data_IF_755383025339
#
_entry.id   IF_755383025339
#
_cell.length_a   1.000
_cell.length_b   1.000
_cell.length_c   1.000
_cell.angle_alpha   90.00
_cell.angle_beta   90.00
_cell.angle_gamma   90.00
#
_symmetry.space_group_name_H-M   'P 1'
#
loop_
_entity.id
_entity.type
_entity.pdbx_description
1 polymer ?
#
# COMPACT_ATOMS: atom_id res chain seq x y z
N UNK A 1 -11.19 33.83 -36.92
CA UNK A 1 -10.25 32.84 -37.40
C UNK A 1 -10.00 31.52 -36.33
N UNK A 2 -10.71 31.11 -35.54
CA UNK A 2 -10.40 30.23 -34.67
C UNK A 2 -9.48 29.10 -34.64
N UNK A 3 -8.22 28.82 -34.41
CA UNK A 3 -7.51 27.48 -34.70
C UNK A 3 -7.38 26.76 -33.23
N UNK A 4 -8.66 26.23 -33.39
CA UNK A 4 -8.53 24.52 -33.04
C UNK A 4 -7.35 23.86 -32.87
N UNK A 5 -6.61 23.03 -32.47
CA UNK A 5 -5.10 22.50 -32.08
C UNK A 5 -6.00 21.25 -31.72
N UNK A 6 -5.97 20.28 -32.69
CA UNK A 6 -6.00 18.15 -32.21
C UNK A 6 -5.61 17.93 -31.50
N UNK A 7 -5.91 17.88 -29.92
CA UNK A 7 -5.56 17.24 -29.22
C UNK A 7 -6.23 15.73 -29.40
N UNK A 8 -5.37 14.92 -30.37
CA UNK A 8 -5.82 13.73 -30.40
C UNK A 8 -4.52 12.79 -30.58
N UNK A 9 -4.21 11.78 -29.50
CA UNK A 9 -3.99 10.23 -30.35
C UNK A 9 -3.57 9.46 -29.31
N UNK A 10 -3.12 9.59 -28.19
CA UNK A 10 -2.32 8.59 -27.03
C UNK A 10 -3.68 8.06 -26.39
N UNK A 11 -4.94 8.71 -26.19
CA UNK A 11 -5.96 8.56 -25.17
C UNK A 11 -7.13 7.22 -25.97
N UNK A 12 -7.36 7.38 -27.32
CA UNK A 12 -7.66 6.47 -27.81
C UNK A 12 -7.02 5.08 -28.25
N UNK A 13 -5.88 5.27 -28.39
CA UNK A 13 -4.84 3.60 -28.40
C UNK A 13 -5.40 2.95 -27.17
N UNK A 14 -5.60 3.48 -25.51
CA UNK A 14 -5.64 2.84 -24.72
C UNK A 14 -6.79 2.26 -24.25
N UNK A 15 -7.95 2.79 -24.71
CA UNK A 15 -9.23 2.92 -24.76
C UNK A 15 -9.64 1.58 -25.68
N UNK A 16 -9.09 1.80 -26.55
CA UNK A 16 -8.93 0.80 -28.11
C UNK A 16 -8.61 -0.46 -27.60
N UNK A 17 -6.99 -0.45 -27.10
CA UNK A 17 -6.85 -1.60 -26.55
C UNK A 17 -7.59 -2.47 -25.03
N UNK A 18 -8.13 -1.69 -23.97
CA UNK A 18 -9.17 -1.98 -23.44
C UNK A 18 -10.08 -2.37 -24.06
N UNK A 19 -10.46 -2.05 -25.05
CA UNK A 19 -12.15 -2.49 -25.73
C UNK A 19 -11.71 -3.73 -26.33
N UNK A 20 -10.43 -3.63 -27.12
CA UNK A 20 -10.30 -5.19 -27.59
C UNK A 20 -9.83 -6.09 -27.09
N UNK A 21 -9.34 -5.96 -25.60
CA UNK A 21 -9.38 -6.88 -24.37
C UNK A 21 -10.41 -7.30 -24.09
N UNK A 22 -11.50 -6.35 -23.95
CA UNK A 22 -12.51 -6.70 -23.48
C UNK A 22 -13.63 -7.38 -24.87
N UNK A 23 -13.42 -7.01 -25.90
CA UNK A 23 -14.01 -8.19 -26.73
C UNK A 23 -13.40 -9.60 -27.27
N UNK A 24 -12.40 -9.48 -27.09
CA UNK A 24 -11.55 -10.70 -26.71
C UNK A 24 -11.87 -11.58 -25.49
N UNK A 25 -12.35 -10.50 -24.55
CA UNK A 25 -12.92 -11.68 -23.78
C UNK A 25 -14.34 -11.84 -23.57
N UNK A 26 -15.07 -11.13 -24.33
CA UNK A 26 -16.64 -11.53 -24.40
C UNK A 26 -16.55 -12.45 -25.87
N UNK A 27 -15.47 -12.45 -26.52
CA UNK A 27 -15.49 -14.05 -27.46
C UNK A 27 -15.03 -15.27 -26.83
N UNK A 28 -14.22 -14.53 -26.04
CA UNK A 28 -13.66 -16.41 -25.56
C UNK A 28 -14.27 -16.96 -24.45
N UNK A 29 -15.76 -16.22 -23.96
CA UNK A 29 -16.43 -15.95 -22.96
C UNK A 29 -17.60 -17.47 -23.52
N UNK A 30 -17.81 -16.86 -25.14
CA UNK A 30 -18.96 -17.80 -25.53
C UNK A 30 -18.09 -19.07 -25.86
N UNK A 31 -17.27 -18.99 -26.02
CA UNK A 31 -16.62 -20.51 -26.45
C UNK A 31 -15.92 -21.11 -24.90
N UNK A 32 -16.91 -21.70 -24.38
CA UNK A 32 -16.82 -22.63 -23.15
C UNK A 32 -16.02 -23.64 -23.31
N UNK A 33 -14.77 -22.89 -22.49
CA UNK A 33 -13.30 -23.95 -21.94
C UNK A 33 -12.85 -22.86 -20.45
N UNK A 34 -13.44 -23.87 -19.94
CA UNK A 34 -13.20 -23.56 -18.48
C UNK A 34 -11.95 -24.09 -18.43
N UNK A 35 -10.91 -23.15 -18.36
CA UNK A 35 -9.44 -23.15 -17.84
C UNK A 35 -9.25 -23.07 -16.84
N UNK A 36 -8.88 -24.24 -15.88
CA UNK A 36 -8.00 -23.63 -14.80
C UNK A 36 -7.50 -22.85 -14.62
N UNK A 37 -8.16 -22.20 -13.84
CA UNK A 37 -6.80 -21.01 -12.91
C UNK A 37 -5.23 -21.07 -13.41
N UNK A 38 -4.42 -20.21 -14.35
CA UNK A 38 -3.49 -20.80 -15.11
C UNK A 38 -3.01 -19.25 -14.32
N UNK A 39 -2.00 -19.61 -12.97
CA UNK A 39 -1.20 -18.23 -12.54
C UNK A 39 0.19 -18.10 -13.23
N UNK A 40 0.63 -17.27 -13.19
CA UNK A 40 1.98 -16.47 -14.06
C UNK A 40 3.11 -17.97 -12.90
N UNK A 41 4.27 -18.57 -13.54
CA UNK A 41 5.13 -19.24 -13.40
C UNK A 41 6.40 -18.53 -13.24
N UNK A 42 7.59 -18.67 -12.45
CA UNK A 42 8.50 -18.31 -12.66
C UNK A 42 9.00 -18.75 -13.64
N UNK A 43 9.86 -18.23 -15.23
CA UNK A 43 10.50 -18.38 -16.48
C UNK A 43 11.73 -18.66 -16.05
N UNK A 44 12.33 -17.66 -15.36
CA UNK A 44 13.98 -17.03 -15.43
C UNK A 44 15.03 -17.55 -14.15
N UNK A 45 16.12 -17.63 -14.55
CA UNK A 45 17.04 -18.14 -13.47
C UNK A 45 17.40 -17.12 -12.64
N UNK A 46 17.70 -17.22 -11.41
CA UNK A 46 17.91 -16.33 -10.37
C UNK A 46 19.55 -15.34 -11.13
N UNK A 47 19.80 -15.51 -11.97
CA UNK A 47 21.00 -14.53 -12.76
C UNK A 47 20.20 -14.15 -13.73
N UNK A 48 19.88 -14.32 -14.15
CA UNK A 48 18.85 -13.46 -15.26
C UNK A 48 18.26 -11.99 -14.44
N UNK A 49 17.14 -12.40 -13.77
CA UNK A 49 16.69 -12.36 -12.60
C UNK A 49 17.21 -10.34 -12.03
N UNK A 50 18.57 -11.26 -11.23
CA UNK A 50 19.49 -10.32 -11.07
C UNK A 50 19.98 -9.50 -11.79
N UNK A 51 19.94 -9.79 -12.78
CA UNK A 51 20.91 -8.91 -14.60
C UNK A 51 19.79 -7.81 -15.29
N UNK A 52 18.52 -8.47 -14.98
CA UNK A 52 17.43 -7.93 -15.41
C UNK A 52 17.40 -6.80 -14.72
N UNK A 53 17.18 -6.66 -13.24
CA UNK A 53 17.18 -5.76 -11.77
C UNK A 53 18.06 -4.64 -12.23
N UNK A 54 19.44 -5.17 -12.20
CA UNK A 54 20.68 -4.05 -12.91
C UNK A 54 20.20 -3.21 -13.83
N UNK A 55 19.69 -3.98 -15.31
CA UNK A 55 19.72 -3.42 -16.54
C UNK A 55 18.63 -2.13 -16.22
N UNK A 56 17.94 -2.02 -15.24
CA UNK A 56 16.29 -1.70 -15.56
C UNK A 56 16.93 -0.44 -14.28
N UNK A 57 17.93 -0.39 -13.58
CA UNK A 57 18.26 0.73 -12.52
C UNK A 57 19.25 1.64 -13.25
N UNK A 58 19.77 0.86 -14.32
CA UNK A 58 20.84 1.26 -15.11
C UNK A 58 20.51 2.42 -15.91
N UNK A 59 20.19 4.17 -15.65
CA UNK A 59 19.93 4.92 -16.79
C UNK A 59 20.46 4.84 -18.08
N UNK A 60 21.82 4.65 -18.19
CA UNK A 60 22.62 4.20 -19.33
C UNK A 60 21.70 3.10 -20.70
N UNK A 61 21.42 2.29 -20.01
CA UNK A 61 21.01 0.60 -20.53
C UNK A 61 20.01 1.38 -21.96
N UNK A 62 20.14 0.51 -22.86
CA UNK A 62 19.95 0.62 -24.06
C UNK A 62 18.19 0.48 -23.86
N UNK A 63 17.70 1.31 -24.84
CA UNK A 63 16.26 0.88 -24.53
C UNK A 63 15.93 -0.75 -24.93
N UNK A 64 16.58 -1.24 -25.92
CA UNK A 64 15.92 -3.08 -26.27
C UNK A 64 16.36 -3.69 -24.72
N UNK A 65 17.55 -3.18 -24.50
CA UNK A 65 17.95 -3.92 -23.38
C UNK A 65 16.91 -3.89 -21.86
N UNK A 66 16.28 -2.63 -21.84
CA UNK A 66 15.55 -2.16 -20.92
C UNK A 66 14.14 -3.11 -20.91
N UNK A 67 13.34 -2.92 -22.18
CA UNK A 67 12.00 -3.94 -22.32
C UNK A 67 12.35 -4.96 -22.88
N UNK A 68 13.64 -6.00 -22.50
CA UNK A 68 14.26 -7.36 -22.24
C UNK A 68 14.13 -7.35 -21.19
N UNK A 69 14.97 -6.76 -20.10
CA UNK A 69 14.69 -6.82 -18.53
C UNK A 69 13.35 -6.78 -17.98
N UNK A 70 12.72 -5.55 -18.45
CA UNK A 70 11.00 -6.09 -17.67
C UNK A 70 10.12 -6.53 -18.46
N UNK A 71 10.80 -7.71 -19.08
CA UNK A 71 9.83 -8.86 -19.47
C UNK A 71 9.95 -9.83 -18.64
N UNK A 72 11.45 -9.91 -18.12
CA UNK A 72 11.69 -10.90 -17.11
C UNK A 72 11.43 -10.27 -15.58
N UNK A 73 11.70 -9.19 -15.75
CA UNK A 73 11.38 -8.29 -14.34
C UNK A 73 9.59 -8.88 -14.12
N UNK A 74 8.62 -8.60 -14.97
CA UNK A 74 7.48 -8.56 -14.86
C UNK A 74 6.99 -10.11 -14.60
N UNK A 75 7.56 -11.08 -15.38
CA UNK A 75 7.47 -12.85 -15.08
C UNK A 75 7.73 -12.67 -13.28
N UNK A 76 8.61 -12.32 -12.97
CA UNK A 76 9.29 -13.08 -11.47
C UNK A 76 8.19 -12.43 -11.25
N UNK A 77 7.33 -10.61 -11.36
CA UNK A 77 6.97 -10.18 -10.29
C UNK A 77 5.40 -10.69 -10.28
N UNK A 78 5.10 -11.19 -11.24
CA UNK A 78 3.32 -11.83 -11.57
C UNK A 78 3.34 -13.40 -10.87
N UNK A 79 4.73 -13.85 -11.22
CA UNK A 79 4.94 -15.14 -10.50
C UNK A 79 4.84 -15.09 -8.91
N UNK A 80 4.89 -14.00 -8.57
CA UNK A 80 4.84 -13.75 -6.67
C UNK A 80 3.23 -13.76 -6.41
N UNK A 81 2.37 -13.73 -7.54
CA UNK A 81 0.84 -13.81 -7.53
C UNK A 81 -0.09 -15.21 -6.65
N UNK A 82 0.43 -15.81 -6.77
CA UNK A 82 -0.59 -17.65 -6.72
C UNK A 82 0.25 -17.50 -5.21
N UNK A 83 1.90 -17.50 -5.05
CA UNK A 83 2.36 -17.55 -3.20
C UNK A 83 1.51 -17.05 -2.42
N UNK A 84 1.51 -15.43 -3.04
CA UNK A 84 1.14 -14.59 -1.65
C UNK A 84 -1.00 -14.67 -1.66
N UNK A 85 -1.26 -14.87 -2.79
CA UNK A 85 -2.88 -15.45 -2.87
C UNK A 85 -2.85 -16.54 -1.73
N UNK A 86 -1.82 -17.56 -1.64
CA UNK A 86 -2.04 -18.45 -0.60
C UNK A 86 -1.82 -18.16 0.90
N UNK A 87 -1.30 -17.48 0.49
CA UNK A 87 -0.65 -16.80 2.57
C UNK A 87 -2.05 -16.08 2.64
N UNK A 88 -2.42 -14.76 1.65
CA UNK A 88 -3.66 -14.29 2.24
C UNK A 88 -5.05 -15.17 2.45
N UNK A 89 -5.24 -15.89 1.81
CA UNK A 89 -6.05 -17.12 2.15
C UNK A 89 -6.05 -17.83 3.39
N UNK A 90 -4.95 -17.87 3.99
CA UNK A 90 -4.73 -18.09 5.01
C UNK A 90 -4.60 -17.48 6.35
N UNK A 91 -4.19 -16.07 5.81
CA UNK A 91 -4.48 -14.87 6.87
C UNK A 91 -5.89 -15.08 7.34
N UNK A 92 -6.52 -14.81 6.15
CA UNK A 92 -8.01 -14.38 6.32
C UNK A 92 -8.57 -15.33 6.78
N UNK A 93 -8.20 -16.55 6.89
CA UNK A 93 -9.11 -17.72 7.52
C UNK A 93 -8.64 -17.86 9.16
N UNK A 94 -7.47 -17.26 9.77
CA UNK A 94 -7.11 -17.13 10.71
C UNK A 94 -7.39 -16.29 11.86
N UNK A 95 -7.61 -15.10 11.03
CA UNK A 95 -8.45 -13.83 11.63
C UNK A 95 -9.38 -13.09 10.96
N UNK A 96 -10.52 -13.89 10.93
CA UNK A 96 -11.66 -13.71 10.18
C UNK A 96 -12.33 -11.93 10.26
N UNK A 97 -11.85 -11.43 11.63
CA UNK A 97 -12.39 -10.00 11.75
C UNK A 97 -11.14 -9.10 11.42
N UNK A 98 -9.83 -9.33 10.63
CA UNK A 98 -9.12 -8.63 10.22
C UNK A 98 -9.44 -8.14 8.74
N UNK A 99 -9.03 -7.13 8.68
CA UNK A 99 -8.84 -6.55 7.12
C UNK A 99 -7.50 -7.30 6.06
N UNK A 100 -7.66 -8.17 5.64
CA UNK A 100 -6.24 -8.71 5.03
C UNK A 100 -6.36 -8.43 2.70
N UNK A 101 -5.63 -7.81 3.03
CA UNK A 101 -5.50 -7.01 1.23
C UNK A 101 -4.17 -7.52 0.49
N UNK A 102 -3.69 -7.56 -0.41
CA UNK A 102 -2.38 -8.08 -0.88
C UNK A 102 -2.16 -7.09 -2.44
N UNK A 103 -1.17 -6.79 -2.52
CA UNK A 103 -0.76 -5.74 -3.44
C UNK A 103 0.78 -6.84 -4.11
N UNK A 104 0.95 -6.73 -5.66
CA UNK A 104 2.41 -6.92 -6.03
C UNK A 104 2.59 -5.52 -5.90
N UNK A 105 4.33 -5.44 -5.49
CA UNK A 105 4.52 -3.91 -5.81
C UNK A 105 4.94 -3.42 -7.38
N UNK A 106 4.82 -2.05 -7.56
CA UNK A 106 4.97 -1.53 -8.42
C UNK A 106 6.27 -1.56 -8.52
N UNK A 107 6.11 -1.30 -10.29
CA UNK A 107 7.90 -1.17 -11.08
C UNK A 107 8.31 -0.51 -10.50
N UNK A 108 7.47 1.06 -10.60
CA UNK A 108 8.56 2.07 -10.45
C UNK A 108 9.05 2.03 -8.57
N UNK A 109 8.58 1.28 -7.52
CA UNK A 109 9.12 1.32 -6.50
C UNK A 109 9.90 0.26 -6.62
N UNK A 110 10.25 -0.71 -7.37
CA UNK A 110 10.66 -1.90 -7.21
C UNK A 110 12.40 -1.16 -8.24
N UNK A 111 12.10 0.03 -9.24
CA UNK A 111 13.20 0.48 -9.80
C UNK A 111 13.78 1.25 -8.72
N UNK A 112 13.49 2.32 -8.28
CA UNK A 112 13.41 3.47 -7.15
C UNK A 112 14.01 2.19 -5.99
N UNK A 113 13.67 1.16 -5.71
CA UNK A 113 14.42 0.85 -4.50
C UNK A 113 15.98 0.00 -5.11
N UNK A 114 15.63 -0.38 -6.15
CA UNK A 114 17.19 -0.74 -6.68
C UNK A 114 18.29 0.37 -6.64
N UNK A 115 18.03 1.06 -7.43
CA UNK A 115 18.57 2.44 -7.77
C UNK A 115 19.08 2.97 -6.77
N UNK A 116 18.25 2.59 -5.50
CA UNK A 116 18.84 3.48 -3.64
C UNK A 116 19.76 2.33 -3.22
N UNK A 117 19.69 1.30 -3.15
CA UNK A 117 20.43 0.44 -3.03
C UNK A 117 21.14 -0.94 -4.08
N UNK A 118 22.08 -0.66 -4.78
CA UNK A 118 22.22 -0.91 -5.73
C UNK A 118 23.64 -2.57 -5.75
N UNK A 119 23.65 -2.90 -4.44
CA UNK A 119 24.12 -4.18 -3.94
C UNK A 119 22.80 -4.96 -3.86
N UNK A 120 21.50 -4.06 -4.31
CA UNK A 120 20.49 -5.23 -3.80
C UNK A 120 19.86 -5.96 -4.79
N UNK A 121 19.94 -7.55 -4.92
CA UNK A 121 19.54 -7.97 -5.77
C UNK A 121 18.11 -8.66 -6.11
N UNK A 122 17.51 -8.26 -7.20
CA UNK A 122 15.63 -8.18 -7.59
C UNK A 122 15.55 -9.86 -7.01
N UNK A 123 15.88 -10.69 -7.35
CA UNK A 123 15.94 -12.20 -6.85
C UNK A 123 15.57 -12.31 -5.43
N UNK A 124 16.19 -11.54 -4.97
CA UNK A 124 16.25 -11.65 -2.97
C UNK A 124 15.32 -10.15 -2.37
N UNK A 125 14.39 -9.44 -3.05
CA UNK A 125 13.80 -8.48 -2.47
C UNK A 125 12.18 -8.95 -2.10
N UNK A 126 12.19 -8.46 -0.94
CA UNK A 126 11.09 -9.50 0.28
C UNK A 126 9.94 -8.89 -0.40
N UNK A 127 9.34 -7.77 -0.77
CA UNK A 127 8.44 -7.36 -0.71
C UNK A 127 7.74 -7.00 -2.02
N UNK A 128 8.06 -8.33 -3.50
CA UNK A 128 7.73 -8.25 -4.79
C UNK A 128 6.12 -8.29 -4.39
N UNK A 129 5.79 -9.13 -3.81
CA UNK A 129 4.13 -9.76 -3.12
C UNK A 129 4.69 -9.34 -1.82
N UNK A 130 3.46 -8.68 -1.27
CA UNK A 130 3.43 -8.00 -0.07
C UNK A 130 1.61 -8.40 0.26
N UNK A 131 1.12 -8.85 1.76
CA UNK A 131 -0.08 -8.59 2.44
C UNK A 131 -0.21 -7.52 3.32
N UNK A 132 -1.07 -6.96 4.07
CA UNK A 132 -1.59 -5.92 4.76
C UNK A 132 -2.79 -7.21 5.82
N UNK A 133 -2.36 -7.26 7.20
CA UNK A 133 -3.35 -7.59 7.80
C UNK A 133 -3.56 -6.19 8.64
N UNK A 134 -4.59 -5.72 9.01
CA UNK A 134 -5.30 -4.77 9.86
C UNK A 134 -6.41 -4.53 10.82
N UNK A 135 -6.01 -4.43 11.99
CA UNK A 135 -6.97 -4.49 13.20
C UNK A 135 -6.97 -3.32 13.83
N UNK A 136 -8.00 -3.86 14.85
CA UNK A 136 -8.46 -2.67 15.75
C UNK A 136 -7.41 -2.20 16.83
N UNK A 137 -6.55 -3.44 17.13
CA UNK A 137 -6.09 -2.80 18.58
C UNK A 137 -4.33 -3.68 18.60
N UNK A 138 -3.72 -2.74 19.46
CA UNK A 138 -2.08 -3.59 19.36
C UNK A 138 -2.20 -5.28 20.01
N UNK A 139 -3.31 -5.08 20.78
CA UNK A 139 -3.55 -6.70 21.36
C UNK A 139 -3.89 -8.01 19.97
N UNK A 140 -4.86 -7.24 19.43
CA UNK A 140 -4.97 -7.99 17.83
C UNK A 140 -4.00 -8.45 16.97
N UNK A 141 -3.39 -6.84 16.68
CA UNK A 141 -1.84 -7.61 15.76
C UNK A 141 -0.82 -8.54 16.51
N UNK A 142 -0.14 -8.23 17.78
CA UNK A 142 0.22 -9.38 18.27
C UNK A 142 -0.69 -10.70 18.78
N UNK A 143 -1.42 -11.12 18.42
CA UNK A 143 -2.56 -12.17 18.24
C UNK A 143 -2.64 -12.72 16.99
N UNK A 144 -2.66 -11.83 15.93
CA UNK A 144 -2.49 -12.56 14.54
C UNK A 144 -1.33 -13.25 14.26
N UNK A 145 -0.20 -12.06 14.95
CA UNK A 145 1.56 -12.65 14.88
C UNK A 145 1.42 -14.11 15.51
N UNK A 146 1.26 -14.60 16.72
CA UNK A 146 1.24 -15.31 17.84
C UNK A 146 0.25 -16.71 16.50
N UNK A 147 -0.75 -16.12 16.20
CA UNK A 147 -1.65 -17.34 15.59
C UNK A 147 -1.31 -17.72 14.08
N UNK A 148 -0.47 -16.86 13.35
CA UNK A 148 0.11 -17.17 12.11
C UNK A 148 1.33 -17.94 12.70
N UNK A 149 2.09 -17.75 13.34
CA UNK A 149 3.49 -17.93 13.58
C UNK A 149 3.60 -19.61 14.05
N UNK A 150 2.36 -19.89 15.18
CA UNK A 150 1.98 -20.75 15.76
C UNK A 150 1.09 -21.98 14.76
N UNK A 151 1.16 -21.36 13.53
CA UNK A 151 0.47 -22.44 12.27
C UNK A 151 0.72 -23.15 11.72
N UNK A 152 0.47 -24.83 11.15
CA UNK A 152 1.31 -25.71 10.65
C UNK A 152 1.24 -25.29 9.14
N UNK A 153 2.26 -23.98 8.67
CA UNK A 153 2.39 -23.69 7.20
C UNK A 153 3.68 -24.11 7.10
N UNK A 154 4.01 -24.83 5.97
CA UNK A 154 4.97 -25.50 5.26
C UNK A 154 6.03 -24.38 4.62
N UNK A 155 5.32 -23.17 4.47
CA UNK A 155 6.62 -21.53 4.44
C UNK A 155 7.14 -21.55 5.20
N UNK A 156 8.91 -21.33 5.10
CA UNK A 156 9.71 -21.10 5.66
C UNK A 156 9.91 -19.82 5.77
N UNK A 157 10.10 -19.62 7.71
CA UNK A 157 10.26 -18.17 8.26
C UNK A 157 11.56 -17.64 7.98
N UNK A 158 11.44 -16.00 7.48
CA UNK A 158 13.26 -15.52 7.48
C UNK A 158 13.15 -14.76 8.19
N UNK A 159 12.43 -13.93 8.71
CA UNK A 159 12.82 -12.78 9.54
C UNK A 159 11.81 -12.01 10.05
N UNK A 160 11.94 -11.19 11.11
CA UNK A 160 10.50 -10.32 11.12
C UNK A 160 11.04 -9.00 12.00
N UNK A 161 10.42 -7.88 11.97
CA UNK A 161 10.65 -6.82 12.45
C UNK A 161 9.63 -5.86 13.05
N UNK A 162 9.96 -5.87 14.36
CA UNK A 162 9.29 -5.29 15.02
C UNK A 162 8.69 -3.61 15.54
N UNK A 163 8.40 -2.91 14.42
CA UNK A 163 8.12 -1.69 14.26
C UNK A 163 7.39 -0.85 15.04
N UNK A 164 6.27 -1.46 15.77
CA UNK A 164 5.70 -1.03 16.75
C UNK A 164 6.42 -0.87 17.92
N UNK A 165 7.48 -1.76 18.60
CA UNK A 165 8.11 -1.59 19.53
C UNK A 165 8.81 -0.41 19.60
N UNK A 166 9.76 -0.98 18.35
CA UNK A 166 11.19 -0.18 18.19
C UNK A 166 10.49 0.38 16.66
N UNK A 167 10.02 1.94 16.46
CA UNK A 167 9.81 2.47 15.74
C UNK A 167 10.60 3.55 15.18
N UNK A 168 10.76 3.34 13.56
CA UNK A 168 11.73 4.01 12.88
C UNK A 168 11.52 5.35 13.28
N UNK A 169 12.73 6.33 12.91
CA UNK A 169 13.03 8.05 13.04
C UNK A 169 11.83 8.14 12.02
N UNK A 170 11.71 7.79 11.14
CA UNK A 170 10.41 8.52 10.00
C UNK A 170 9.19 8.47 10.87
N UNK A 171 8.69 7.79 11.39
CA UNK A 171 7.83 7.81 12.67
C UNK A 171 6.96 6.64 12.13
N UNK A 172 7.59 5.36 10.98
CA UNK A 172 6.94 4.18 10.91
C UNK A 172 7.26 2.88 11.11
N UNK A 173 5.67 2.95 11.23
CA UNK A 173 4.98 1.65 12.23
C UNK A 173 4.64 -0.02 11.89
N UNK A 174 4.62 -1.07 12.25
CA UNK A 174 4.27 -2.30 11.74
C UNK A 174 4.61 -3.14 12.06
N UNK A 175 4.18 -4.44 12.70
CA UNK A 175 5.14 -5.65 12.65
C UNK A 175 5.52 -6.67 11.07
N UNK A 176 6.41 -6.69 10.88
CA UNK A 176 6.69 -7.55 9.64
C UNK A 176 7.25 -8.68 10.04
N UNK A 177 6.68 -9.68 9.00
CA UNK A 177 7.27 -11.16 8.72
C UNK A 177 7.80 -11.19 7.48
N UNK A 178 8.59 -11.84 7.34
CA UNK A 178 9.00 -12.40 5.81
C UNK A 178 8.77 -13.99 5.71
N UNK A 179 8.70 -14.69 4.61
CA UNK A 179 8.03 -15.94 4.79
C UNK A 179 8.44 -16.29 3.29
N UNK A 180 9.53 -16.98 2.83
CA UNK A 180 10.14 -17.92 1.66
C UNK A 180 8.96 -19.21 1.69
N UNK A 181 8.01 -18.79 0.30
CA UNK A 181 7.14 -19.76 -0.33
C UNK A 181 7.37 -21.13 -0.20
N UNK A 182 6.14 -22.00 0.06
CA UNK A 182 6.87 -24.05 -0.03
C UNK A 182 5.11 -24.27 -0.25
N UNK A 183 5.47 -25.41 -1.41
CA UNK A 183 3.72 -25.84 -1.62
C UNK A 183 4.53 -27.41 -2.73
N UNK A 184 3.80 -28.33 -1.93
CA UNK A 184 3.99 -29.51 -2.13
C UNK A 184 3.41 -30.19 -3.74
N UNK A 185 2.24 -29.03 -3.82
CA UNK A 185 1.53 -29.31 -4.97
C UNK A 185 2.04 -28.42 -6.75
N UNK A 186 2.68 -27.19 -5.96
CA UNK A 186 3.04 -26.56 -7.08
C UNK A 186 4.13 -26.26 -7.00
N UNK A 187 5.28 -27.14 -6.98
CA UNK A 187 6.84 -26.91 -6.66
C UNK A 187 7.78 -25.93 -7.82
N UNK A 188 7.38 -25.55 -9.03
CA UNK A 188 7.65 -24.25 -9.53
C UNK A 188 7.35 -23.37 -8.95
N UNK A 189 6.67 -22.82 -8.00
CA UNK A 189 6.72 -21.82 -7.14
C UNK A 189 7.95 -22.06 -6.13
N UNK A 190 8.00 -23.22 -5.42
CA UNK A 190 9.45 -23.13 -4.74
C UNK A 190 11.10 -22.67 -4.76
N UNK A 191 10.87 -21.57 -6.12
CA UNK A 191 12.10 -21.11 -6.45
C UNK A 191 11.93 -19.67 -5.20
N UNK A 192 12.38 -19.85 -4.33
CA UNK A 192 12.55 -18.47 -3.69
C UNK A 192 12.22 -17.43 -3.19
N UNK A 193 10.71 -17.31 -3.08
CA UNK A 193 9.44 -16.73 -3.50
C UNK A 193 9.31 -15.89 -2.05
N UNK A 194 9.45 -14.75 -1.98
CA UNK A 194 9.63 -14.15 -0.83
C UNK A 194 8.77 -13.13 -0.45
N UNK A 195 7.88 -13.73 0.37
CA UNK A 195 6.23 -12.64 0.80
C UNK A 195 6.82 -12.14 1.74
N UNK A 196 6.43 -10.93 2.14
CA UNK A 196 6.03 -9.82 3.11
C UNK A 196 4.75 -9.92 3.85
N UNK A 197 4.86 -9.56 5.09
CA UNK A 197 3.29 -9.62 5.66
C UNK A 197 3.39 -8.49 6.61
N UNK A 198 2.58 -7.80 6.87
CA UNK A 198 2.83 -5.96 7.51
C UNK A 198 1.44 -6.45 8.67
N UNK A 199 1.58 -6.62 9.51
CA UNK A 199 0.31 -6.04 10.17
C UNK A 199 0.58 -5.47 11.22
N UNK A 200 -0.94 -4.81 11.02
CA UNK A 200 -0.74 -3.05 11.80
C UNK A 200 -1.97 -2.84 12.20
N UNK A 201 -2.21 -1.58 13.02
CA UNK A 201 -3.42 -1.28 14.07
C UNK A 201 -4.31 -0.29 12.61
N UNK A 202 -5.76 0.22 12.95
CA UNK A 202 -5.82 1.31 12.22
C UNK A 202 -5.51 2.01 11.80
N UNK A 203 -5.08 2.83 13.27
CA UNK A 203 -4.29 4.21 13.09
C UNK A 203 -2.98 4.22 12.92
N UNK A 204 -2.13 2.99 12.25
CA UNK A 204 -0.35 2.75 11.85
C UNK A 204 -0.83 3.02 10.36
N UNK A 205 -2.03 2.22 9.87
CA UNK A 205 -2.32 2.56 8.69
C UNK A 205 -2.90 3.83 8.14
N UNK A 206 -3.77 4.40 8.62
CA UNK A 206 -4.39 5.80 8.30
C UNK A 206 -3.33 6.84 8.50
N UNK A 207 -2.30 6.24 9.47
CA UNK A 207 -0.78 7.41 9.64
C UNK A 207 -0.07 7.13 8.17
N UNK A 208 0.42 6.10 7.92
CA UNK A 208 1.07 5.69 6.90
C UNK A 208 0.47 5.73 4.96
N UNK A 209 -0.68 5.92 5.37
CA UNK A 209 -1.67 6.57 3.88
C UNK A 209 -1.37 7.80 4.01
N UNK A 210 -1.38 8.52 4.97
CA UNK A 210 -1.28 10.45 4.85
C UNK A 210 -0.04 11.05 4.47
N UNK A 211 1.04 9.58 5.08
CA UNK A 211 2.45 10.19 4.41
C UNK A 211 2.56 9.99 3.45
N UNK A 212 1.90 8.93 2.71
CA UNK A 212 1.66 8.74 0.96
C UNK A 212 0.93 9.54 0.49
N UNK A 213 0.18 10.33 0.89
CA UNK A 213 -0.46 11.07 0.22
C UNK A 213 0.35 11.96 0.05
N UNK A 214 1.00 13.18 1.36
CA UNK A 214 1.45 14.21 1.05
C UNK A 214 2.70 13.92 0.41
N UNK A 215 3.25 12.73 0.44
CA UNK A 215 4.28 12.69 -0.68
C UNK A 215 4.38 12.50 -1.85
N UNK A 216 2.88 12.49 -2.84
CA UNK A 216 2.32 12.60 -3.77
C UNK A 216 2.58 13.75 -3.94
N UNK A 217 1.69 14.66 -2.72
CA UNK A 217 1.66 16.24 -3.28
C UNK A 217 2.97 16.75 -3.44
N UNK A 218 3.63 16.58 -2.68
CA UNK A 218 5.23 17.16 -2.73
C UNK A 218 6.22 16.69 -3.73
N UNK A 219 6.13 15.43 -4.51
CA UNK A 219 6.78 14.86 -5.47
C UNK A 219 8.05 14.22 -4.65
N UNK A 220 7.73 13.88 -3.25
CA UNK A 220 8.83 13.49 -2.41
C UNK A 220 8.52 12.63 -2.18
N UNK A 221 9.85 11.64 -1.27
CA UNK A 221 8.88 10.06 -0.95
C UNK A 221 9.27 9.96 0.31
N UNK A 222 8.51 10.71 0.83
CA UNK A 222 8.49 10.84 2.70
C UNK A 222 8.32 9.85 3.25
N UNK A 223 7.78 8.52 2.78
CA UNK A 223 8.06 7.06 3.09
C UNK A 223 9.65 6.40 3.83
N UNK A 224 10.50 7.07 2.70
CA UNK A 224 12.28 6.94 2.86
C UNK A 224 12.75 7.79 3.26
N UNK A 225 11.76 8.59 3.99
CA UNK A 225 12.83 10.11 4.80
C UNK A 225 13.28 11.29 3.93
N UNK A 226 12.71 11.14 2.36
CA UNK A 226 12.99 11.95 1.55
C UNK A 226 12.36 13.35 1.19
N UNK A 227 12.67 14.90 1.51
CA UNK A 227 11.67 15.59 1.39
C UNK A 227 11.80 16.67 2.59
N UNK A 228 10.59 17.53 2.50
CA UNK A 228 10.92 18.47 3.67
C UNK A 228 11.27 18.59 5.15
N UNK A 229 12.10 18.40 5.57
CA UNK A 229 11.91 18.00 7.08
C UNK A 229 10.88 18.28 7.98
N UNK A 230 10.76 20.02 7.87
CA UNK A 230 9.71 19.76 8.93
C UNK A 230 8.15 19.12 8.40
N UNK A 231 7.60 18.92 7.51
CA UNK A 231 6.52 17.72 7.08
C UNK A 231 7.32 16.29 7.48
N UNK A 232 8.27 15.94 7.19
CA UNK A 232 9.06 15.04 7.95
C UNK A 232 8.72 14.78 8.96
N UNK A 233 9.15 15.86 10.03
CA UNK A 233 8.71 16.36 11.64
C UNK A 233 6.91 16.26 12.10
N UNK A 234 6.08 16.72 11.22
CA UNK A 234 5.37 16.54 11.27
C UNK A 234 4.38 15.07 11.71
N UNK A 235 4.98 14.72 10.45
CA UNK A 235 4.58 13.08 10.43
C UNK A 235 5.29 12.46 11.72
N UNK A 236 6.22 12.35 11.87
CA UNK A 236 6.91 11.22 13.27
C UNK A 236 6.17 12.42 14.65
N UNK A 237 5.83 13.81 14.86
CA UNK A 237 4.93 13.83 15.67
C UNK A 237 3.82 13.41 15.95
N UNK A 238 2.93 13.31 15.06
CA UNK A 238 1.79 12.54 15.12
C UNK A 238 1.74 11.16 15.17
N UNK A 239 2.60 10.43 14.58
CA UNK A 239 2.85 9.13 15.04
C UNK A 239 3.58 8.95 16.03
N UNK A 240 4.25 9.58 17.37
CA UNK A 240 3.99 9.77 18.80
C UNK A 240 2.78 9.39 19.13
N UNK A 241 1.79 10.56 18.85
CA UNK A 241 0.71 10.80 19.47
C UNK A 241 -0.15 9.56 19.56
N UNK A 242 -0.16 9.37 18.26
CA UNK A 242 -1.11 8.04 18.05
C UNK A 242 -0.88 6.22 18.52
N UNK A 243 1.10 6.49 19.04
CA UNK A 243 1.31 5.74 19.62
C UNK A 243 0.99 5.75 21.24
N UNK A 244 1.14 7.01 21.22
CA UNK A 244 0.44 7.11 22.82
C UNK A 244 -1.19 6.35 23.24
N UNK A 245 -1.76 6.79 22.76
CA UNK A 245 -3.22 6.25 22.26
C UNK A 245 -3.22 4.80 22.55
N UNK A 246 -2.02 4.21 21.63
CA UNK A 246 -2.03 3.05 21.73
C UNK A 246 -1.17 2.06 23.15
N UNK A 247 -0.96 2.80 23.90
CA UNK A 247 0.50 2.66 24.84
C UNK A 247 1.33 1.87 24.38
N UNK A 248 1.76 2.52 23.47
CA UNK A 248 3.44 2.18 22.76
C UNK A 248 4.11 3.57 22.81
N UNK A 249 5.44 3.03 22.60
CA UNK A 249 6.93 3.76 22.61
C UNK A 249 6.48 5.05 21.48
N UNK A 250 7.03 6.10 21.83
CA UNK A 250 7.30 7.67 20.76
C UNK A 250 8.30 7.00 20.25
N UNK A 251 8.41 8.18 18.88
CA UNK A 251 9.33 7.80 18.24
C UNK A 251 10.92 8.12 18.34
N UNK A 252 11.72 8.03 18.32
CA UNK A 252 13.34 8.53 18.35
C UNK A 252 13.17 9.92 18.08
N UNK A 253 13.75 10.90 18.94
CA UNK A 253 13.88 12.04 19.27
C UNK A 253 12.25 12.75 19.33
N UNK A 254 11.33 12.20 19.84
CA UNK A 254 10.60 12.91 19.69
C UNK A 254 9.85 13.24 21.11
N UNK A 255 9.23 14.33 21.58
CA UNK A 255 8.54 13.89 23.28
C UNK A 255 8.41 13.50 23.72
N UNK A 256 7.64 12.50 25.04
CA UNK A 256 7.00 11.69 25.42
C UNK A 256 5.93 11.89 25.54
N UNK A 257 5.71 13.24 25.96
CA UNK A 257 4.34 13.74 26.88
C UNK A 257 3.33 14.45 25.35
N UNK A 258 1.70 14.23 26.20
CA UNK A 258 1.25 14.89 24.91
C UNK A 258 1.29 16.56 25.02
N UNK A 259 1.49 17.02 25.90
CA UNK A 259 1.75 18.46 26.47
C UNK A 259 3.12 18.90 25.29
N UNK A 260 3.92 18.71 24.96
CA UNK A 260 4.91 18.95 24.30
C UNK A 260 4.34 18.33 22.68
N UNK A 261 4.04 17.70 22.42
CA UNK A 261 3.79 16.89 20.95
C UNK A 261 2.51 17.94 20.93
N UNK A 262 1.57 17.96 21.01
CA UNK A 262 0.44 18.44 20.33
C UNK A 262 0.78 20.35 19.88
N UNK A 263 1.36 21.07 20.43
CA UNK A 263 1.67 22.23 20.20
C UNK A 263 2.97 22.03 19.56
N UNK A 264 3.81 21.52 19.16
CA UNK A 264 4.95 21.20 18.41
C UNK A 264 4.05 20.80 16.76
N UNK A 265 3.06 19.69 16.64
CA UNK A 265 2.62 19.19 15.79
C UNK A 265 1.10 20.72 15.13
N UNK A 266 1.03 21.40 16.24
CA UNK A 266 0.03 22.63 15.68
C UNK A 266 0.90 23.65 14.83
N UNK A 267 2.17 23.98 15.77
CA UNK A 267 2.99 24.90 14.82
C UNK A 267 3.21 24.31 13.63
N UNK A 268 3.92 23.55 13.47
CA UNK A 268 4.29 22.88 12.19
C UNK A 268 3.22 22.83 11.30
N UNK A 269 1.84 22.35 11.25
CA UNK A 269 0.67 22.21 10.86
C UNK A 269 0.61 23.82 10.38
N UNK A 270 0.47 24.74 11.10
CA UNK A 270 0.29 26.23 10.70
C UNK A 270 1.15 26.78 9.46
N UNK A 271 2.36 26.78 10.10
CA UNK A 271 3.21 26.83 8.89
C UNK A 271 3.46 26.08 8.23
N UNK A 272 3.10 25.11 7.93
CA UNK A 272 2.51 23.95 6.23
C UNK A 272 1.68 23.70 6.13
N UNK A 273 0.75 24.33 6.61
CA UNK A 273 -0.92 23.90 6.01
C UNK A 273 -1.24 22.36 5.92
N UNK A 274 -0.02 21.54 6.40
CA UNK A 274 -0.33 20.54 6.12
C UNK A 274 -1.70 19.13 6.20
N UNK A 275 -2.74 19.80 6.97
CA UNK A 275 -4.04 19.23 7.56
C UNK A 275 -4.63 19.63 6.34
N UNK A 276 -4.70 21.32 6.17
CA UNK A 276 -5.30 21.87 4.47
C UNK A 276 -5.44 21.31 3.57
N UNK A 277 -4.00 21.17 3.30
CA UNK A 277 -3.84 20.50 1.85
C UNK A 277 -3.82 18.66 2.03
N UNK A 278 -3.79 18.29 2.86
CA UNK A 278 -4.23 16.96 3.12
C UNK A 278 -5.89 16.89 2.61
N UNK A 279 -6.83 17.60 3.52
CA UNK A 279 -8.01 18.15 3.28
C UNK A 279 -8.60 18.72 1.89
N UNK A 280 -7.60 19.18 0.90
CA UNK A 280 -8.05 19.55 -0.34
C UNK A 280 -7.66 18.21 -0.90
N UNK A 281 -6.71 17.46 -1.00
CA UNK A 281 -6.58 16.49 -1.76
C UNK A 281 -8.16 15.57 -1.93
N UNK A 282 -8.79 15.81 -1.99
CA UNK A 282 -10.27 15.19 -2.50
C UNK A 282 -10.22 14.78 -3.68
N UNK A 283 -10.21 13.86 -5.12
CA UNK A 283 -10.04 13.78 -5.51
C UNK A 283 -11.52 12.77 -5.85
N UNK A 284 -12.26 13.48 -6.69
CA UNK A 284 -13.49 12.79 -7.29
C UNK A 284 -13.54 11.58 -8.19
N UNK A 285 -13.93 10.74 -7.91
CA UNK A 285 -14.52 9.30 -7.82
C UNK A 285 -15.40 9.32 -8.52
N UNK A 286 -14.50 8.75 -9.85
CA UNK A 286 -15.46 8.21 -10.93
C UNK A 286 -15.93 6.45 -11.10
N UNK A 287 -17.32 6.50 -10.81
CA UNK A 287 -17.55 5.07 -10.26
C UNK A 287 -17.90 4.34 -11.88
N UNK A 288 -16.95 4.60 -12.76
CA UNK A 288 -17.68 3.56 -14.23
C UNK A 288 -17.73 2.41 -14.71
N UNK A 289 -18.00 1.72 -13.64
CA UNK A 289 -18.08 0.47 -13.75
C UNK A 289 -19.38 0.02 -12.80
N UNK A 290 -20.23 -0.67 -12.84
CA UNK A 290 -21.52 -1.33 -12.52
C UNK A 290 -20.74 -2.54 -11.97
N UNK A 291 -20.14 -2.13 -10.69
CA UNK A 291 -19.44 -3.08 -9.21
C UNK A 291 -20.40 -3.74 -8.69
N UNK A 292 -20.04 -5.39 -9.31
CA UNK A 292 -20.81 -6.16 -9.00
C UNK A 292 -20.42 -6.77 -7.65
N UNK A 293 -20.67 -6.28 -6.24
CA UNK A 293 -20.30 -6.51 -5.00
C UNK A 293 -20.74 -7.95 -4.29
N UNK A 294 -21.73 -8.50 -5.37
CA UNK A 294 -21.75 -10.14 -4.56
C UNK A 294 -20.88 -11.30 -4.68
N UNK A 295 -19.89 -10.93 -5.38
CA UNK A 295 -19.04 -11.97 -5.35
C UNK A 295 -17.86 -11.67 -4.60
N UNK A 296 -17.75 -12.47 -3.37
CA UNK A 296 -16.68 -12.62 -2.76
C UNK A 296 -15.19 -13.27 -3.50
N UNK A 297 -14.13 -12.69 -3.01
CA UNK A 297 -12.94 -12.87 -3.55
C UNK A 297 -12.96 -12.16 -5.28
N UNK A 298 -12.44 -11.11 -4.87
CA UNK A 298 -12.47 -10.56 -6.85
C UNK A 298 -11.10 -9.44 -6.61
N UNK A 299 -10.41 -9.08 -8.04
CA UNK A 299 -8.90 -8.63 -7.89
C UNK A 299 -9.72 -7.27 -8.49
N UNK A 300 -9.39 -6.20 -8.13
CA UNK A 300 -9.75 -4.43 -8.59
C UNK A 300 -8.05 -4.36 -9.02
N UNK A 301 -8.51 -3.55 -10.01
CA UNK A 301 -7.96 -2.80 -10.68
C UNK A 301 -7.93 -1.01 -10.21
N UNK A 302 -7.04 -0.66 -9.65
CA UNK A 302 -7.29 0.57 -9.61
C UNK A 302 -6.38 1.57 -10.23
N UNK A 303 -6.80 2.42 -10.99
CA UNK A 303 -5.83 3.30 -11.71
C UNK A 303 -6.93 4.63 -11.57
N UNK A 304 -5.34 5.57 -10.98
CA UNK A 304 -5.52 7.27 -10.58
C UNK A 304 -4.80 7.51 -11.87
N UNK A 305 -5.57 8.42 -12.62
CA UNK A 305 -5.11 9.10 -13.49
C UNK A 305 -4.94 10.58 -12.89
N UNK A 306 -4.02 11.05 -13.14
CA UNK A 306 -3.21 12.08 -12.29
C UNK A 306 -4.07 13.59 -13.17
N UNK A 307 -3.70 13.51 -14.55
CA UNK A 307 -4.21 14.79 -14.91
C UNK A 307 -5.80 14.90 -15.13
N UNK A 308 -6.82 13.79 -15.14
CA UNK A 308 -8.01 13.75 -14.97
C UNK A 308 -8.80 14.22 -13.63
N UNK A 309 -7.50 13.67 -12.55
CA UNK A 309 -7.79 13.86 -11.32
C UNK A 309 -8.86 12.55 -10.81
N UNK A 310 -8.89 11.47 -11.62
CA UNK A 310 -10.06 10.79 -11.76
C UNK A 310 -9.39 9.34 -11.44
N UNK A 311 -10.45 8.18 -10.49
CA UNK A 311 -10.19 6.97 -10.01
C UNK A 311 -11.10 6.31 -10.73
N UNK A 312 -9.86 4.63 -11.63
CA UNK A 312 -11.38 4.10 -12.43
C UNK A 312 -11.30 2.77 -11.61
N UNK A 313 -11.79 1.71 -11.55
CA UNK A 313 -11.70 0.72 -10.62
C UNK A 313 -12.69 -0.18 -11.29
N UNK A 314 -11.61 -1.28 -12.06
CA UNK A 314 -12.46 -2.37 -12.91
C UNK A 314 -12.22 -3.84 -11.65
N UNK A 315 -13.22 -4.62 -11.91
CA UNK A 315 -12.98 -5.74 -10.80
C UNK A 315 -12.93 -6.75 -12.12
N UNK A 316 -12.14 -7.96 -11.32
CA UNK A 316 -11.95 -9.32 -11.56
C UNK A 316 -12.23 -10.51 -11.48
N UNK A 317 -13.03 -11.26 -11.75
CA UNK A 317 -13.01 -12.80 -10.89
C UNK A 317 -11.58 -13.23 -10.15
N UNK A 318 -11.11 -14.14 -9.45
CA UNK A 318 -9.85 -14.40 -9.73
C UNK A 318 -9.70 -15.66 -10.51
N UNK A 319 -10.73 -16.29 -11.20
CA UNK A 319 -10.32 -17.04 -12.36
C UNK A 319 -9.81 -16.12 -13.38
N UNK A 320 -9.49 -14.72 -13.62
CA UNK A 320 -9.29 -14.10 -14.61
C UNK A 320 -8.28 -13.02 -13.84
N UNK A 321 -7.46 -13.46 -13.06
CA UNK A 321 -5.93 -12.82 -13.05
C UNK A 321 -5.42 -12.24 -13.95
N UNK A 322 -4.30 -13.81 -14.53
CA UNK A 322 -4.03 -13.23 -15.59
C UNK A 322 -4.29 -12.36 -16.63
N UNK A 323 -5.66 -12.11 -16.88
CA UNK A 323 -6.25 -10.89 -17.35
C UNK A 323 -6.13 -9.45 -16.93
N UNK A 324 -6.07 -9.34 -15.59
CA UNK A 324 -6.30 -8.74 -14.98
C UNK A 324 -4.51 -7.81 -14.49
N UNK A 325 -3.69 -8.99 -14.56
CA UNK A 325 -2.15 -8.87 -14.97
C UNK A 325 -1.75 -7.85 -15.81
N UNK A 326 -2.18 -8.63 -17.21
CA UNK A 326 -1.83 -8.12 -18.40
C UNK A 326 -2.36 -6.65 -18.65
N UNK A 327 -3.96 -5.99 -18.12
CA UNK A 327 -4.56 -5.22 -18.14
C UNK A 327 -3.34 -3.85 -17.12
N UNK A 328 -2.90 -4.60 -16.03
CA UNK A 328 -2.47 -3.64 -15.17
C UNK A 328 -0.75 -3.52 -15.68
N UNK A 329 0.08 -4.53 -16.54
CA UNK A 329 1.31 -4.22 -17.04
C UNK A 329 1.02 -3.23 -18.11
N UNK A 330 0.17 -3.25 -18.98
CA UNK A 330 -0.01 -2.33 -19.96
C UNK A 330 -0.73 -0.78 -19.25
N UNK A 331 -1.31 -0.27 -18.44
CA UNK A 331 -1.55 0.84 -18.12
C UNK A 331 0.14 1.49 -17.06
N UNK A 332 0.43 0.10 -16.49
CA UNK A 332 1.46 1.18 -15.71
C UNK A 332 2.85 1.70 -16.66
N UNK A 333 2.75 1.24 -17.86
CA UNK A 333 3.46 1.72 -18.89
C UNK A 333 3.50 3.07 -19.16
N UNK A 334 2.16 3.75 -18.54
CA UNK A 334 2.02 5.29 -18.69
C UNK A 334 2.41 6.18 -17.42
N UNK A 335 3.33 7.40 -17.87
CA UNK A 335 3.70 7.74 -17.04
C UNK A 335 2.53 9.15 -16.50
N UNK A 336 1.22 9.22 -16.68
CA UNK A 336 0.07 9.94 -16.55
C UNK A 336 -0.76 9.51 -15.16
N UNK A 337 -0.43 8.19 -15.40
CA UNK A 337 -1.12 6.98 -14.51
C UNK A 337 -0.57 6.31 -13.15
N UNK A 338 -1.81 6.25 -12.18
CA UNK A 338 -0.87 5.25 -11.43
C UNK A 338 -1.79 4.12 -10.88
N UNK A 339 -1.46 2.52 -10.89
CA UNK A 339 -2.32 2.20 -11.11
C UNK A 339 -1.49 0.55 -10.20
N UNK A 340 -2.74 -0.27 -9.75
CA UNK A 340 -2.39 -1.22 -8.96
C UNK A 340 -3.58 -2.31 -8.81
N UNK A 341 -3.07 -3.50 -8.96
CA UNK A 341 -3.87 -4.59 -9.11
C UNK A 341 -3.80 -5.30 -7.80
N UNK A 342 -5.03 -5.44 -6.81
CA UNK A 342 -5.21 -5.74 -5.70
C UNK A 342 -6.48 -7.00 -5.57
N UNK A 343 -6.46 -7.41 -4.31
CA UNK A 343 -7.17 -8.34 -3.89
C UNK A 343 -8.33 -8.47 -2.68
N UNK A 344 -9.27 -7.80 -2.78
CA UNK A 344 -10.37 -7.41 -1.59
C UNK A 344 -11.33 -8.23 -1.14
N UNK A 345 -11.91 -8.73 -0.16
CA UNK A 345 -13.46 -8.92 0.10
C UNK A 345 -14.50 -8.25 0.15
N UNK A 346 -14.08 -7.28 0.18
CA UNK A 346 -15.19 -6.35 -0.13
C UNK A 346 -15.03 -4.35 -0.99
N UNK A 347 -15.53 -4.14 -1.05
CA UNK A 347 -15.42 -2.67 -1.97
C UNK A 347 -15.09 -1.46 -0.63
N UNK A 348 -15.79 -1.45 0.45
CA UNK A 348 -15.52 -1.06 1.87
C UNK A 348 -14.07 -1.19 2.31
N UNK A 349 -13.58 -2.62 2.11
CA UNK A 349 -12.25 -3.26 2.75
C UNK A 349 -10.96 -2.78 1.59
N UNK A 350 -11.41 -3.10 0.43
CA UNK A 350 -10.84 -2.11 -0.62
C UNK A 350 -10.15 -0.11 -0.26
N UNK A 351 -11.17 0.12 -0.07
CA UNK A 351 -11.48 1.80 -0.07
C UNK A 351 -10.66 1.47 1.62
N UNK A 352 -10.63 1.63 2.82
CA UNK A 352 -10.10 1.56 3.58
C UNK A 352 -8.29 1.11 3.04
N UNK A 353 -8.31 -0.22 2.81
CA UNK A 353 -6.90 -0.38 2.47
C UNK A 353 -6.15 -0.03 1.51
N UNK A 354 -6.76 0.58 0.43
CA UNK A 354 -5.87 1.89 -0.49
C UNK A 354 -6.41 3.01 -0.83
N UNK A 355 -6.36 3.73 0.81
CA UNK A 355 -7.33 4.74 0.80
C UNK A 355 -6.62 5.97 -0.46
N UNK A 356 -5.50 6.21 -0.47
CA UNK A 356 -4.50 6.92 -1.83
C UNK A 356 -5.09 6.37 -3.10
N UNK A 357 -5.60 5.69 -3.67
CA UNK A 357 -6.16 5.59 -4.77
C UNK A 357 -7.72 6.33 -4.53
N UNK A 358 -8.57 6.09 -3.43
CA UNK A 358 -9.63 6.52 -3.57
C UNK A 358 -9.13 8.48 -2.85
N UNK A 359 -8.07 8.81 -2.08
CA UNK A 359 -7.89 10.06 -1.56
C UNK A 359 -8.87 10.45 -1.02
N UNK A 360 -9.03 9.27 0.08
CA UNK A 360 -9.74 9.30 1.72
C UNK A 360 -9.04 9.61 2.70
N UNK A 361 -8.33 10.24 3.14
CA UNK A 361 -7.96 10.92 4.68
C UNK A 361 -8.82 10.66 5.50
N UNK A 362 -9.71 11.10 5.40
CA UNK A 362 -10.87 11.56 6.55
C UNK A 362 -10.70 11.26 7.84
N UNK A 363 -10.42 9.68 7.62
CA UNK A 363 -10.04 8.83 8.87
C UNK A 363 -9.08 9.14 9.64
N UNK A 364 -7.62 9.78 8.88
CA UNK A 364 -6.87 10.86 9.59
C UNK A 364 -6.51 11.65 10.48
N UNK A 365 -7.59 12.57 9.27
CA UNK A 365 -7.95 13.67 10.02
C UNK A 365 -8.82 13.68 11.11
N UNK A 366 -9.62 13.03 10.94
CA UNK A 366 -10.96 13.03 12.15
C UNK A 366 -10.34 12.37 13.36
N UNK A 367 -9.49 11.52 13.23
CA UNK A 367 -9.02 10.74 14.55
C UNK A 367 -7.70 11.73 14.83
N UNK A 368 -7.24 12.49 14.44
CA UNK A 368 -6.32 13.16 14.89
C UNK A 368 -6.67 14.58 15.97
N UNK A 369 -7.87 14.81 15.01
CA UNK A 369 -8.67 16.13 16.09
C UNK A 369 -9.41 15.45 17.18
N UNK A 370 -9.98 13.93 16.74
CA UNK A 370 -10.71 13.76 17.86
C UNK A 370 -10.09 13.66 19.19
N UNK A 371 -8.49 12.97 18.95
CA UNK A 371 -7.29 12.95 20.10
C UNK A 371 -7.48 14.78 20.40
N UNK A 372 -6.60 14.86 19.84
CA UNK A 372 -5.97 16.73 20.32
C UNK A 372 -7.75 17.34 20.99
N UNK A 373 -8.85 16.72 20.67
CA UNK A 373 -9.93 17.34 21.18
C UNK A 373 -10.17 16.82 22.45
N UNK A 374 -10.02 15.62 22.44
CA UNK A 374 -9.79 14.63 23.70
C UNK A 374 -8.68 15.44 25.18
N UNK A 375 -8.04 15.55 24.37
CA UNK A 375 -6.49 15.98 25.17
C UNK A 375 -6.81 17.11 25.80
N UNK A 376 -7.58 18.20 24.87
CA UNK A 376 -7.53 19.67 25.59
C UNK A 376 -9.13 20.05 26.47
N UNK A 377 -10.07 18.83 26.22
CA UNK A 377 -10.85 18.84 27.76
C UNK A 377 -10.47 18.46 28.81
N UNK A 378 -9.69 17.01 28.62
CA UNK A 378 -9.32 16.42 29.74
C UNK A 378 -8.79 17.83 30.44
N UNK A 379 -7.54 18.36 29.58
CA UNK A 379 -6.92 19.60 30.72
C UNK A 379 -7.52 20.57 31.24
N UNK A 380 -8.90 21.01 30.07
CA UNK A 380 -9.46 21.55 31.16
C UNK A 380 -10.19 21.47 32.54
N UNK A 381 -10.82 20.15 32.29
CA UNK A 381 -11.17 19.42 33.71
C UNK A 381 -10.48 19.97 34.51
N UNK A 382 -8.98 19.24 34.28
CA UNK A 382 -7.98 19.12 35.51
C UNK A 382 -7.67 20.45 36.31
N UNK A 383 -7.43 21.68 35.45
CA UNK A 383 -7.62 23.10 35.29
C UNK A 383 -8.56 23.42 36.33
N UNK A 384 -10.43 22.83 36.11
CA UNK A 384 -11.15 23.15 36.76
C UNK A 384 -11.47 22.95 38.31
N UNK A 385 -10.54 21.31 38.62
CA UNK A 385 -10.39 20.49 39.67
C UNK A 385 -9.80 21.27 40.53
N UNK A 386 -8.51 21.73 39.52
CA UNK A 386 -6.93 22.63 40.80
C UNK A 386 -7.92 23.57 41.25
N UNK A 387 -9.13 24.25 40.15
CA UNK A 387 -8.98 25.93 40.78
C UNK A 387 -10.55 25.32 42.44
N UNK A 388 -11.12 24.86 41.97
CA UNK A 388 -11.86 24.38 42.68
C UNK A 388 -11.19 23.77 44.28
N UNK A 389 -9.82 22.99 44.11
CA UNK A 389 -9.24 22.54 45.47
C UNK A 389 -8.40 23.74 45.97
N UNK A 390 -8.35 24.77 45.06
CA UNK A 390 -7.60 26.13 45.81
C UNK A 390 -9.17 26.61 46.71
N UNK A 391 -10.18 27.20 46.29
CA UNK A 391 -11.15 28.02 46.74
C UNK A 391 -11.57 26.97 47.75
N UNK A 392 -11.31 25.31 48.31
CA UNK A 392 -12.03 25.07 49.18
C UNK A 392 -10.53 24.99 50.45
N UNK A 393 -9.33 25.50 49.96
CA UNK A 393 -8.37 25.41 50.94
C UNK A 393 -8.26 27.05 51.42
N UNK A 394 -8.69 27.93 51.01
CA UNK A 394 -8.55 29.76 51.32
C UNK A 394 -9.96 29.78 51.89
#
# INVERSE_FOLDING_TARGET
MTNTMKENSNYDIIDVIIENVTKEWEESMKNNSINKEKWEVPKYSKSEINKAGKIIANPKSSKEDRDNALVILNNWRASHAYPLQVICTNLRRKNPNAIVVQRLKRLESITGKIERFPEMQLYKMQDLGGCRVIVETIDQVYEAVRKYKKSYIKHIFKKENDYIKNPKESGYRSYHMVYKFYSDKKETYNNNMLIEIQFRTKLQHVWATAVEMMGIYTKSNLKASQGDKEILRFFTIVSSIFAIQENMPTCPNTPRFMEDLIPEMKELNEKHKILDILSALKVSIDYTTKLNFKNKNLYYLLILDYIKGKVQIRSFPTSKVELATKVYDNIEKSSTKDVVLVSATSFDTLKFAYPNYFVDISDFIDTLQSIITGYENDLKEDKLIEQQILKKNS
#
